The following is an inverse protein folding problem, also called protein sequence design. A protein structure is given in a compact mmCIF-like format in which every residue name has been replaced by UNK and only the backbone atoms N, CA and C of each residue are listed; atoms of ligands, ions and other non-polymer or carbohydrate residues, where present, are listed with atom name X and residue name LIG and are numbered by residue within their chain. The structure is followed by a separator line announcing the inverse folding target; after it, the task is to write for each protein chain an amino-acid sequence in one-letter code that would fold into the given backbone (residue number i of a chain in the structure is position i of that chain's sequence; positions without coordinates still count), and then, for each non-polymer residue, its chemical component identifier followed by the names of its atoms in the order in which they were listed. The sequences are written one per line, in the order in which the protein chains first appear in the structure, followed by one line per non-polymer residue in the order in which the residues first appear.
data_IF_828223926990
#
_entry.id   IF_828223926990
#
_cell.length_a   1.000
_cell.length_b   1.000
_cell.length_c   1.000
_cell.angle_alpha   90.00
_cell.angle_beta   90.00
_cell.angle_gamma   90.00
#
_symmetry.space_group_name_H-M   'P 1'
#
loop_
_entity.id
_entity.type
_entity.pdbx_description
1 polymer ?
#
# COMPACT_ATOMS: atom_id res chain seq x y z
N UNK A 1 12.94 1.66 34.68
CA UNK A 1 13.61 2.97 33.74
C UNK A 1 13.07 2.57 32.33
N UNK A 2 12.46 3.93 31.84
CA UNK A 2 12.06 3.42 30.16
C UNK A 2 12.69 4.18 29.61
N UNK A 3 13.58 3.88 28.87
CA UNK A 3 14.54 4.08 27.73
C UNK A 3 13.26 4.60 26.78
N UNK A 4 13.95 5.89 26.43
CA UNK A 4 13.60 7.13 25.89
C UNK A 4 13.59 6.07 24.08
N UNK A 5 13.56 5.95 23.34
CA UNK A 5 13.08 5.59 21.80
C UNK A 5 14.04 6.23 21.29
N UNK A 6 13.85 7.48 21.32
CA UNK A 6 14.81 8.17 20.19
C UNK A 6 16.13 8.33 20.76
N UNK A 7 16.91 7.29 21.91
CA UNK A 7 17.88 7.48 22.39
C UNK A 7 18.69 5.73 21.44
N UNK A 8 17.65 4.60 21.29
CA UNK A 8 17.78 3.50 20.83
C UNK A 8 18.09 3.75 19.01
N UNK A 9 17.17 4.38 18.61
CA UNK A 9 17.69 4.36 16.93
C UNK A 9 17.80 5.73 16.51
N UNK A 10 18.94 6.44 16.59
CA UNK A 10 19.10 7.91 16.55
C UNK A 10 20.67 7.41 14.90
N UNK A 11 20.65 6.31 14.03
CA UNK A 11 21.16 6.26 12.97
C UNK A 11 20.59 5.76 11.74
N UNK A 12 21.10 7.04 10.87
CA UNK A 12 20.40 6.85 9.62
C UNK A 12 20.42 5.11 9.25
N UNK A 13 21.35 4.01 9.42
CA UNK A 13 21.15 2.87 9.36
C UNK A 13 19.75 1.61 10.26
N UNK A 14 19.49 2.68 11.25
CA UNK A 14 17.82 2.18 11.80
C UNK A 14 17.03 2.51 10.57
N UNK A 15 17.26 3.26 9.97
CA UNK A 15 15.69 3.46 8.95
C UNK A 15 15.24 2.11 8.12
N UNK A 16 16.26 1.46 8.16
CA UNK A 16 16.14 -0.36 7.07
C UNK A 16 15.80 -1.32 8.41
N UNK A 17 15.24 -0.97 9.83
CA UNK A 17 14.79 -1.85 10.70
C UNK A 17 13.42 -1.59 10.81
N UNK A 18 12.64 -3.27 11.14
CA UNK A 18 11.66 -3.09 10.88
C UNK A 18 11.07 -2.77 12.63
N UNK A 19 12.32 -3.17 13.56
CA UNK A 19 12.06 -3.04 15.09
C UNK A 19 11.88 -1.93 15.48
N UNK A 20 12.14 -1.08 14.55
CA UNK A 20 12.18 0.81 15.11
C UNK A 20 11.06 1.23 14.81
N UNK A 21 9.97 0.98 13.86
CA UNK A 21 8.63 1.28 13.45
C UNK A 21 8.13 0.61 14.74
N UNK A 22 7.97 -0.35 14.63
CA UNK A 22 7.51 -1.23 15.69
C UNK A 22 7.17 -0.70 17.08
N UNK A 23 8.81 -0.32 17.74
CA UNK A 23 8.20 0.53 19.24
C UNK A 23 8.07 1.86 18.75
N UNK A 24 8.28 2.41 17.80
CA UNK A 24 7.84 3.88 17.10
C UNK A 24 6.41 3.75 17.93
N UNK A 25 5.77 2.96 17.39
CA UNK A 25 4.15 3.41 17.73
C UNK A 25 3.86 3.35 19.04
N UNK A 26 3.94 3.06 20.12
CA UNK A 26 4.56 3.46 21.61
C UNK A 26 4.59 4.29 21.91
N UNK A 27 5.29 5.60 21.40
CA UNK A 27 5.20 7.27 21.61
C UNK A 27 4.59 8.18 20.63
N UNK A 28 3.65 7.34 19.68
CA UNK A 28 2.97 7.97 19.02
C UNK A 28 1.79 8.64 19.82
N UNK A 29 1.87 9.81 20.50
CA UNK A 29 1.01 10.06 21.57
C UNK A 29 -0.30 10.67 21.29
N UNK A 30 -1.01 11.06 19.62
CA UNK A 30 -2.26 10.75 19.44
C UNK A 30 -3.15 9.72 19.12
N UNK A 31 -2.71 8.44 19.29
CA UNK A 31 -2.77 7.08 19.07
C UNK A 31 -3.49 6.88 20.24
N UNK A 32 -4.83 6.29 20.46
CA UNK A 32 -5.13 5.03 21.61
C UNK A 32 -4.12 3.99 21.55
N UNK A 33 -4.38 3.46 23.10
CA UNK A 33 -3.59 1.89 23.07
C UNK A 33 -4.14 0.87 21.64
N UNK A 34 -5.38 1.08 21.61
CA UNK A 34 -5.70 -0.25 20.73
C UNK A 34 -5.23 0.84 18.84
N UNK A 35 -5.42 1.33 18.68
CA UNK A 35 -4.68 2.03 17.47
C UNK A 35 -3.23 1.73 17.38
N UNK A 36 -2.32 1.86 18.13
CA UNK A 36 -0.79 1.47 18.65
C UNK A 36 -0.82 0.02 18.28
N UNK A 37 -1.70 -1.01 19.33
CA UNK A 37 -1.34 -1.91 19.25
C UNK A 37 -1.51 -2.50 17.84
N UNK A 38 -2.80 -2.12 16.77
CA UNK A 38 -3.05 -2.43 15.37
C UNK A 38 -2.05 -1.91 14.26
N UNK A 39 -1.47 -0.49 14.80
CA UNK A 39 -0.69 -0.02 13.76
C UNK A 39 1.16 -1.24 14.23
N UNK A 40 1.36 -1.24 14.97
CA UNK A 40 2.31 -2.84 15.40
C UNK A 40 1.84 -3.92 14.78
N UNK A 41 0.54 -4.25 14.96
CA UNK A 41 0.65 -5.59 14.22
C UNK A 41 0.58 -5.07 12.87
N UNK A 42 0.06 -4.52 11.86
CA UNK A 42 0.09 -4.53 10.94
C UNK A 42 1.40 -3.78 10.12
N UNK A 43 2.45 -3.39 10.75
CA UNK A 43 4.10 -3.27 10.51
C UNK A 43 4.66 -4.60 10.80
N UNK A 44 4.38 -5.67 11.56
CA UNK A 44 4.79 -6.89 11.45
C UNK A 44 3.99 -7.54 10.55
N UNK A 45 2.77 -7.91 10.29
CA UNK A 45 2.56 -8.36 8.82
C UNK A 45 2.89 -7.56 7.48
N UNK A 46 3.62 -6.34 7.35
CA UNK A 46 4.00 -6.13 6.18
C UNK A 46 5.43 -6.46 6.30
N UNK A 47 6.15 -6.70 7.39
CA UNK A 47 7.27 -7.35 7.53
C UNK A 47 7.44 -8.86 7.27
N UNK A 48 6.30 -9.44 7.19
CA UNK A 48 6.02 -10.41 7.11
C UNK A 48 5.59 -10.96 5.46
N UNK A 49 5.09 -10.29 4.30
CA UNK A 49 4.68 -10.22 3.52
C UNK A 49 5.66 -9.57 2.50
N UNK A 50 5.80 -8.59 2.70
CA UNK A 50 7.47 -7.62 2.38
C UNK A 50 8.83 -8.38 1.84
N UNK A 51 8.83 -9.08 3.44
CA UNK A 51 10.12 -9.67 3.84
C UNK A 51 11.19 -8.68 4.34
N UNK A 52 11.82 -9.31 5.29
CA UNK A 52 12.98 -9.02 6.00
C UNK A 52 13.66 -7.72 5.46
N UNK A 53 14.34 -8.00 4.11
CA UNK A 53 15.33 -6.86 3.70
C UNK A 53 14.66 -6.24 3.13
N UNK A 54 13.49 -6.07 3.05
CA UNK A 54 12.61 -5.26 2.25
C UNK A 54 12.69 -3.40 2.53
N UNK A 55 12.73 -3.13 4.09
CA UNK A 55 13.20 -2.09 4.41
C UNK A 55 14.63 -1.19 4.16
N UNK A 56 15.54 -2.19 4.25
CA UNK A 56 17.04 -1.99 3.96
C UNK A 56 17.01 -1.08 2.39
N UNK A 57 16.38 -2.23 1.60
CA UNK A 57 16.22 -1.73 0.33
C UNK A 57 15.76 -0.29 0.36
N UNK A 58 14.82 -0.30 0.78
CA UNK A 58 13.76 0.91 0.50
C UNK A 58 14.43 1.88 1.27
N UNK A 59 15.21 1.99 1.65
CA UNK A 59 15.61 2.95 2.62
C UNK A 59 17.02 3.41 1.47
N UNK A 60 17.80 2.86 0.66
CA UNK A 60 18.85 2.26 -0.14
C UNK A 60 18.15 3.07 -1.46
N UNK A 61 16.87 2.57 -2.24
CA UNK A 61 16.62 3.00 -3.16
C UNK A 61 15.59 3.79 -3.51
N UNK A 62 15.01 4.69 -2.34
CA UNK A 62 14.25 6.11 -1.60
C UNK A 62 12.66 4.98 -2.55
N UNK A 63 12.27 4.17 -1.76
CA UNK A 63 11.26 3.47 -1.89
C UNK A 63 9.56 4.42 -1.55
N UNK A 64 8.92 4.71 -2.07
CA UNK A 64 7.51 5.49 -1.68
C UNK A 64 7.14 5.16 -0.43
N UNK A 65 7.18 3.90 0.08
CA UNK A 65 6.25 3.35 0.95
C UNK A 65 7.41 4.12 2.45
N UNK A 66 8.46 4.23 2.12
CA UNK A 66 9.20 4.26 2.94
C UNK A 66 8.69 6.00 3.94
N UNK A 67 8.42 7.02 3.03
CA UNK A 67 7.53 7.78 3.29
C UNK A 67 6.45 7.50 4.56
N UNK A 68 5.74 7.02 4.15
CA UNK A 68 4.78 6.41 5.43
C UNK A 68 5.52 5.99 6.93
N UNK A 69 6.12 5.22 6.79
CA UNK A 69 7.28 4.60 8.00
C UNK A 69 7.65 5.79 8.49
N UNK A 70 8.41 6.85 7.78
CA UNK A 70 9.42 8.20 8.60
C UNK A 70 8.35 8.74 9.14
N UNK A 71 6.84 9.14 8.63
CA UNK A 71 6.00 10.38 8.92
C UNK A 71 5.36 9.25 10.19
N UNK A 72 5.43 9.99 10.97
CA UNK A 72 4.63 9.70 12.24
C UNK A 72 3.41 10.34 12.79
N UNK A 73 2.44 11.28 11.88
CA UNK A 73 1.16 11.55 11.64
C UNK A 73 0.34 10.64 11.82
N UNK A 74 -0.90 10.71 12.57
CA UNK A 74 -1.41 9.48 12.54
C UNK A 74 -2.31 9.01 11.49
N UNK A 75 -2.69 9.77 10.62
CA UNK A 75 -3.35 9.36 9.12
C UNK A 75 -2.12 8.27 8.42
N UNK A 76 -0.33 8.33 8.56
CA UNK A 76 0.06 7.61 7.91
C UNK A 76 0.12 6.13 8.59
N UNK A 77 -0.07 6.14 10.09
CA UNK A 77 -0.24 4.68 10.43
C UNK A 77 -1.69 4.19 10.14
N UNK A 78 -2.69 5.06 10.29
CA UNK A 78 -3.95 4.65 9.41
C UNK A 78 -3.64 4.19 7.84
N UNK A 79 -2.86 4.49 7.26
CA UNK A 79 -2.30 4.18 5.98
C UNK A 79 -1.71 2.77 5.75
N UNK A 80 -1.08 2.71 6.43
CA UNK A 80 0.06 1.40 6.93
C UNK A 80 -0.92 0.35 7.13
N UNK A 81 -2.26 0.40 8.19
CA UNK A 81 -2.58 -0.32 8.78
C UNK A 81 -3.90 -0.50 7.57
N UNK A 82 -4.35 0.24 6.80
CA UNK A 82 -5.36 -0.18 5.60
C UNK A 82 -4.54 -1.00 4.31
N UNK A 83 -2.91 -0.50 4.16
CA UNK A 83 -2.64 -1.51 3.31
C UNK A 83 -2.18 -2.84 3.99
N UNK A 84 -1.95 -3.31 5.02
CA UNK A 84 -2.02 -4.18 6.13
C UNK A 84 -2.81 -5.04 5.23
N UNK A 85 -4.21 -4.54 5.96
CA UNK A 85 -5.42 -5.12 5.69
C UNK A 85 -6.02 -5.35 4.51
N UNK A 86 -5.56 -4.73 3.38
CA UNK A 86 -5.78 -5.12 2.00
C UNK A 86 -4.75 -6.10 1.62
N UNK A 87 -3.71 -6.24 1.74
CA UNK A 87 -2.71 -6.95 1.17
C UNK A 87 -3.18 -8.23 1.89
N UNK A 88 -3.70 -8.87 3.29
CA UNK A 88 -4.21 -9.64 4.20
C UNK A 88 -5.53 -10.37 3.51
N UNK A 89 -6.25 -9.34 3.41
CA UNK A 89 -7.64 -9.78 2.57
C UNK A 89 -7.43 -10.20 0.94
N UNK A 90 -6.83 -9.83 0.53
CA UNK A 90 -6.37 -10.13 -1.00
C UNK A 90 -5.53 -11.14 -0.75
N UNK A 91 -4.64 -11.66 -0.19
CA UNK A 91 -3.74 -12.65 0.02
C UNK A 91 -4.19 -14.14 -0.93
N UNK A 92 -5.37 -14.51 -0.95
CA UNK A 92 -6.05 -15.81 -1.23
C UNK A 92 -6.75 -15.69 -2.92
N UNK A 93 -6.49 -14.34 -3.47
CA UNK A 93 -6.93 -13.57 -4.28
C UNK A 93 -6.07 -14.32 -6.00
N UNK A 94 -6.69 -14.34 -6.82
CA UNK A 94 -6.23 -15.02 -7.74
C UNK A 94 -5.37 -14.14 -8.46
N UNK A 95 -4.09 -14.39 -9.03
CA UNK A 95 -2.82 -13.57 -9.22
C UNK A 95 -2.17 -12.43 -7.75
N UNK A 96 -2.67 -12.55 -6.87
CA UNK A 96 -2.15 -11.78 -5.89
C UNK A 96 -0.99 -11.11 -5.45
N UNK A 97 0.22 -12.23 -6.64
CA UNK A 97 1.73 -11.85 -6.57
C UNK A 97 1.85 -11.04 -7.15
N UNK A 98 1.09 -10.35 -8.81
CA UNK A 98 0.87 -9.42 -9.63
C UNK A 98 0.74 -8.05 -8.55
N UNK A 99 -0.32 -8.33 -7.31
CA UNK A 99 -0.45 -6.72 -6.57
C UNK A 99 0.40 -6.50 -5.83
N UNK A 100 1.14 -7.87 -5.31
CA UNK A 100 2.42 -7.62 -4.47
C UNK A 100 4.10 -7.49 -5.22
N UNK A 101 4.30 -7.79 -6.24
CA UNK A 101 5.46 -7.23 -7.24
C UNK A 101 5.26 -5.72 -7.50
N UNK A 102 4.18 -4.97 -7.45
CA UNK A 102 3.93 -3.76 -8.26
C UNK A 102 4.18 -2.70 -6.67
N UNK A 103 3.87 -3.62 -5.24
CA UNK A 103 4.33 -3.05 -4.21
C UNK A 103 5.32 -2.75 -3.66
N UNK A 104 6.09 -3.98 -4.24
CA UNK A 104 7.59 -4.30 -3.77
C UNK A 104 8.39 -3.08 -4.92
N UNK A 105 7.64 -2.63 -6.07
CA UNK A 105 8.69 -2.88 -7.07
C UNK A 105 9.64 -1.21 -6.57
N UNK A 106 10.78 -0.91 -6.86
CA UNK A 106 11.10 0.30 -6.53
C UNK A 106 11.45 1.04 -7.99
N UNK A 107 10.70 2.16 -7.63
CA UNK A 107 10.38 3.34 -8.89
C UNK A 107 11.89 3.63 -9.62
N UNK A 108 11.55 3.63 -10.86
CA UNK A 108 13.07 3.78 -11.25
C UNK A 108 13.23 5.72 -10.80
N UNK A 109 14.07 6.47 -10.53
CA UNK A 109 14.43 7.80 -10.61
C UNK A 109 13.13 8.49 -10.61
N UNK A 110 12.49 9.22 -10.37
CA UNK A 110 11.36 9.93 -11.02
C UNK A 110 9.61 9.46 -11.44
N UNK A 111 10.35 8.15 -10.97
CA UNK A 111 8.68 7.02 -11.61
C UNK A 111 7.85 6.39 -10.16
N UNK A 112 7.46 7.74 -9.29
CA UNK A 112 6.89 7.38 -7.96
C UNK A 112 5.08 6.78 -8.51
N UNK A 113 5.05 6.77 -9.73
CA UNK A 113 4.19 6.37 -10.24
C UNK A 113 3.33 4.79 -10.12
N UNK A 114 4.74 3.73 -10.54
CA UNK A 114 4.39 2.46 -10.30
C UNK A 114 3.58 2.09 -8.79
N UNK A 115 4.78 2.38 -7.96
CA UNK A 115 3.82 2.29 -6.42
C UNK A 115 2.50 2.63 -6.49
N UNK A 116 2.08 4.02 -6.14
CA UNK A 116 0.82 4.69 -6.79
C UNK A 116 -0.29 4.12 -7.32
N UNK A 117 -0.06 3.40 -8.48
CA UNK A 117 -0.61 2.88 -8.72
C UNK A 117 -1.07 1.02 -8.52
N UNK A 118 -0.12 0.61 -8.05
CA UNK A 118 -0.26 -0.79 -7.61
C UNK A 118 -0.97 -0.60 -6.09
N UNK A 119 -0.81 0.51 -5.55
CA UNK A 119 -1.34 0.98 -4.16
C UNK A 119 -2.95 1.01 -4.70
N UNK A 120 -2.89 1.57 -5.36
CA UNK A 120 -4.60 2.15 -5.74
C UNK A 120 -5.46 1.10 -6.74
N UNK A 121 -4.60 0.11 -7.32
CA UNK A 121 -5.27 -1.43 -7.50
C UNK A 121 -5.63 -2.11 -6.79
N UNK A 122 -4.79 -2.06 -5.51
CA UNK A 122 -4.64 -2.84 -4.34
C UNK A 122 -5.75 -2.51 -3.26
N UNK A 123 -5.86 -1.47 -3.22
CA UNK A 123 -7.00 -0.52 -2.37
C UNK A 123 -8.87 -0.64 -2.98
N UNK A 124 -8.74 -0.52 -4.09
CA UNK A 124 -9.72 -0.81 -5.05
C UNK A 124 -10.14 -2.38 -5.23
N UNK A 125 -9.20 -3.27 -5.32
CA UNK A 125 -9.40 -4.46 -4.63
C UNK A 125 -10.02 -4.73 -3.91
N UNK A 126 -9.53 -4.08 -2.64
CA UNK A 126 -10.05 -4.76 -1.45
C UNK A 126 -11.16 -4.37 -1.08
N UNK A 127 -11.70 -3.15 -1.73
CA UNK A 127 -13.04 -2.02 -1.85
C UNK A 127 -14.09 -3.26 -2.36
N UNK A 128 -13.71 -3.68 -3.52
CA UNK A 128 -14.74 -4.66 -4.10
C UNK A 128 -14.81 -5.77 -3.57
N UNK A 129 -13.45 -6.90 -2.87
CA UNK A 129 -13.88 -7.96 -1.96
C UNK A 129 -14.57 -7.48 -0.54
N UNK A 130 -14.68 -6.41 -0.38
CA UNK A 130 -15.52 -5.80 0.80
C UNK A 130 -17.09 -5.79 0.60
N UNK A 131 -17.35 -5.73 -0.77
CA UNK A 131 -18.84 -5.49 -1.38
C UNK A 131 -18.99 -6.76 -1.65
N UNK A 132 -18.63 -8.26 -2.03
CA UNK A 132 -18.61 -9.22 -1.71
C UNK A 132 -18.38 -9.21 -3.23
N UNK A 133 -17.50 -8.96 -3.86
CA UNK A 133 -17.00 -9.45 -5.25
C UNK A 133 -16.45 -10.48 -5.24
N UNK A 134 -16.16 -11.43 -6.07
CA UNK A 134 -14.68 -11.92 -6.10
C UNK A 134 -13.83 -11.56 -7.13
N UNK A 135 -12.20 -10.60 -6.42
CA UNK A 135 -11.43 -10.33 -7.07
C UNK A 135 -10.02 -10.75 -8.12
N UNK A 136 -9.64 -10.29 -9.04
CA UNK A 136 -8.80 -11.45 -9.65
C UNK A 136 -7.57 -10.18 -10.36
N UNK A 137 -6.65 -9.98 -9.77
CA UNK A 137 -5.76 -9.43 -10.63
C UNK A 137 -5.39 -9.49 -12.18
N UNK A 138 -5.38 -8.84 -12.57
CA UNK A 138 -4.94 -9.28 -14.40
C UNK A 138 -3.11 -8.73 -14.62
N UNK A 139 -2.56 -10.18 -14.72
CA UNK A 139 -1.39 -10.05 -15.55
C UNK A 139 -1.18 -8.91 -16.42
N UNK A 140 -0.07 -8.16 -16.54
CA UNK A 140 0.32 -7.00 -17.47
C UNK A 140 0.73 -8.06 -18.66
N UNK A 141 0.97 -9.11 -18.77
CA UNK A 141 2.30 -10.06 -19.93
C UNK A 141 1.19 -9.91 -21.28
N UNK A 142 1.88 -9.02 -21.79
CA UNK A 142 1.34 -8.90 -23.20
C UNK A 142 1.44 -7.27 -23.72
N UNK A 143 1.58 -7.05 -25.11
CA UNK A 143 1.56 -5.96 -26.00
C UNK A 143 0.20 -4.96 -25.46
N UNK A 144 -1.05 -5.75 -25.25
CA UNK A 144 -1.98 -4.76 -25.36
C UNK A 144 -2.28 -4.43 -24.08
N UNK A 145 -2.86 -3.14 -23.82
CA UNK A 145 -3.60 -2.65 -22.54
C UNK A 145 -4.63 -3.90 -21.83
N UNK A 146 -4.36 -3.76 -20.91
CA UNK A 146 -5.18 -5.04 -20.18
C UNK A 146 -5.94 -3.81 -19.02
N UNK A 147 -6.72 -4.45 -18.12
CA UNK A 147 -7.58 -4.32 -17.13
C UNK A 147 -7.09 -4.36 -16.18
N UNK A 148 -6.78 -3.73 -15.18
CA UNK A 148 -5.70 -3.84 -13.77
C UNK A 148 -6.72 -4.99 -12.91
N UNK A 149 -8.28 -5.11 -12.57
CA UNK A 149 -9.16 -5.76 -12.22
C UNK A 149 -9.51 -6.87 -13.29
N UNK A 150 -10.23 -8.12 -12.86
CA UNK A 150 -11.37 -8.56 -13.14
C UNK A 150 -11.82 -9.07 -11.91
N UNK A 151 -13.55 -8.86 -12.13
CA UNK A 151 -14.33 -8.63 -11.25
C UNK A 151 -15.76 -9.75 -11.10
N UNK A 152 -15.83 -10.66 -10.31
CA UNK A 152 -16.95 -11.85 -10.81
C UNK A 152 -17.72 -11.61 -9.58
N UNK A 153 -19.36 -11.09 -9.66
CA UNK A 153 -20.64 -11.30 -9.16
C UNK A 153 -20.91 -12.99 -9.16
N UNK A 154 -20.56 -13.46 -8.05
CA UNK A 154 -21.03 -15.11 -7.81
C UNK A 154 -22.97 -15.29 -8.11
N UNK A 155 -23.42 -14.08 -7.35
CA UNK A 155 -24.75 -14.31 -7.34
C UNK A 155 -25.77 -14.09 -9.01
N UNK A 156 -25.04 -13.01 -9.81
CA UNK A 156 -25.66 -12.35 -11.00
C UNK A 156 -25.06 -13.24 -12.11
N UNK A 157 -23.81 -13.78 -11.82
CA UNK A 157 -22.98 -14.27 -12.91
C UNK A 157 -22.35 -13.68 -13.80
N UNK A 158 -22.22 -11.77 -13.60
CA UNK A 158 -21.83 -10.82 -14.04
C UNK A 158 -20.61 -10.89 -13.84
N UNK A 159 -19.60 -10.58 -14.89
CA UNK A 159 -18.28 -10.08 -15.38
C UNK A 159 -18.28 -8.89 -15.51
N UNK A 160 -16.92 -8.21 -14.56
CA UNK A 160 -16.82 -6.58 -14.71
C UNK A 160 -15.23 -6.27 -15.17
N UNK A 161 -14.74 -5.44 -15.85
CA UNK A 161 -13.45 -5.54 -15.73
C UNK A 161 -12.94 -3.74 -15.66
N UNK A 162 -12.38 -3.73 -14.51
CA UNK A 162 -11.43 -2.44 -14.28
C UNK A 162 -10.22 -2.22 -14.25
N UNK A 163 -10.41 -0.88 -14.78
CA UNK A 163 -9.37 -0.50 -15.16
C UNK A 163 -8.78 0.74 -14.15
N UNK A 164 -7.82 0.90 -13.10
CA UNK A 164 -7.25 2.40 -12.30
C UNK A 164 -6.37 3.13 -12.68
N UNK A 165 -6.75 4.23 -13.10
CA UNK A 165 -5.85 5.52 -13.27
C UNK A 165 -5.69 6.77 -11.91
N UNK A 166 -4.44 6.56 -11.60
CA UNK A 166 -4.39 7.64 -10.80
C UNK A 166 -3.57 9.12 -11.79
N UNK A 167 -4.73 9.65 -11.36
CA UNK A 167 -3.96 11.47 -12.09
C UNK A 167 -3.34 11.99 -11.47
N UNK A 168 -1.94 12.10 -12.03
CA UNK A 168 -1.31 12.96 -11.52
C UNK A 168 -1.21 14.46 -11.55
N UNK A 169 -1.59 15.32 -10.70
CA UNK A 169 -1.66 16.92 -10.87
C UNK A 169 0.05 17.35 -11.05
N UNK A 170 -0.04 18.02 -12.38
CA UNK A 170 0.91 18.64 -12.91
C UNK A 170 1.49 19.16 -11.94
N UNK A 171 3.06 19.65 -11.74
CA UNK A 171 3.86 20.41 -10.86
C UNK A 171 3.23 21.72 -10.79
N UNK A 172 3.07 22.08 -11.70
CA UNK A 172 2.63 24.03 -11.48
C UNK A 172 1.09 24.01 -10.42
N UNK A 173 0.43 23.12 -10.65
CA UNK A 173 -0.95 22.64 -9.53
C UNK A 173 -0.74 22.16 -8.32
N UNK A 174 1.02 21.76 -7.90
CA UNK A 174 0.74 20.91 -6.60
C UNK A 174 1.24 22.21 -5.76
N UNK A 175 1.60 23.33 -6.14
CA UNK A 175 1.45 24.66 -4.91
C UNK A 175 -0.07 24.91 -4.10
N UNK A 176 -1.08 24.12 -4.87
CA UNK A 176 -2.19 24.59 -4.06
C UNK A 176 -3.08 23.51 -3.67
N UNK A 177 -2.83 22.03 -4.28
CA UNK A 177 -3.81 20.87 -3.93
C UNK A 177 -3.26 20.11 -3.41
N UNK A 178 -3.26 19.32 -2.83
CA UNK A 178 -2.91 18.01 -2.26
C UNK A 178 -3.58 16.86 -2.11
N UNK A 179 -4.55 16.61 -3.02
CA UNK A 179 -5.46 15.47 -3.42
C UNK A 179 -4.98 14.91 -4.61
N UNK A 180 -4.55 13.86 -4.21
CA UNK A 180 -4.38 12.66 -5.26
C UNK A 180 -6.13 12.06 -5.90
N UNK A 181 -6.77 12.15 -7.02
CA UNK A 181 -7.45 11.48 -7.62
C UNK A 181 -7.25 10.35 -7.94
N UNK A 182 -8.23 9.41 -7.60
CA UNK A 182 -8.05 7.82 -8.31
C UNK A 182 -9.18 8.05 -9.25
N UNK A 183 -9.19 7.76 -10.54
CA UNK A 183 -10.31 7.82 -11.20
C UNK A 183 -10.55 5.82 -11.53
N UNK A 184 -12.05 5.42 -11.72
CA UNK A 184 -12.10 4.46 -11.98
C UNK A 184 -12.77 3.82 -12.74
N UNK A 185 -12.32 3.20 -13.80
CA UNK A 185 -13.23 3.12 -15.47
C UNK A 185 -13.36 1.60 -15.11
N UNK A 186 -15.08 1.28 -15.36
CA UNK A 186 -15.25 0.21 -15.04
C UNK A 186 -16.14 -0.25 -16.58
N UNK A 187 -16.30 -1.33 -17.35
CA UNK A 187 -16.53 -2.03 -18.32
C UNK A 187 -17.47 -3.32 -18.03
N UNK A 188 -19.21 -2.94 -18.34
CA UNK A 188 -19.52 -4.42 -18.60
C UNK A 188 -19.82 -5.17 -19.46
N UNK A 189 -19.39 -6.18 -19.39
CA UNK A 189 -19.66 -7.47 -21.02
C UNK A 189 -21.01 -8.10 -20.24
N UNK A 190 -22.32 -7.75 -21.21
CA UNK A 190 -23.04 -8.68 -20.93
C UNK A 190 -23.09 -10.37 -21.73
#
# INVERSE_FOLDING_TARGET
MSQNPHQVFNSPEDSGRWDKYILECDFIEHLSIEEKRRAKQAIEYLRKVLGESFLKRAVAEGHPLLRLFLNRAPWTRSKLIGLADALESMRDAENFKTALKRIRAVPQKGQDGEFAAGYSVLQMAYRFFGAGLRVRFVDERGSHKRPDLELFNEETGKKVFVEVSVLRIAAEVKKNSRREHVHVHAHWQN
#
